data_IF_719835844999
#
_entry.id   IF_719835844999
#
_cell.length_a   1.000
_cell.length_b   1.000
_cell.length_c   1.000
_cell.angle_alpha   90.00
_cell.angle_beta   90.00
_cell.angle_gamma   90.00
#
_symmetry.space_group_name_H-M   'P 1'
#
loop_
_entity.id
_entity.type
_entity.pdbx_description
1 polymer ?
#
# COMPACT_ATOMS: atom_id res chain seq x y z
N UNK A 1 -52.00 -18.30 1.33
CA UNK A 1 -51.61 -17.09 1.78
C UNK A 1 -50.34 -16.89 2.35
N UNK A 2 -48.93 -16.30 1.60
CA UNK A 2 -47.82 -16.46 1.87
C UNK A 2 -47.69 -15.63 3.77
N UNK A 3 -46.76 -15.91 4.14
CA UNK A 3 -46.53 -14.86 5.31
C UNK A 3 -44.80 -14.93 5.31
N UNK A 4 -45.59 -13.71 5.72
CA UNK A 4 -43.99 -12.25 5.21
C UNK A 4 -43.31 -12.11 7.32
N UNK A 5 -42.27 -12.76 7.02
CA UNK A 5 -41.62 -12.12 8.39
C UNK A 5 -40.65 -11.05 8.30
N UNK A 6 -40.54 -10.23 9.31
CA UNK A 6 -39.47 -8.86 9.70
C UNK A 6 -38.53 -9.86 10.12
N UNK A 7 -36.95 -10.31 9.46
CA UNK A 7 -36.13 -11.18 9.71
C UNK A 7 -35.00 -9.51 10.22
N UNK A 8 -34.38 -9.79 11.38
CA UNK A 8 -32.91 -8.63 11.58
C UNK A 8 -31.80 -10.20 11.04
N UNK A 9 -30.81 -9.71 10.34
CA UNK A 9 -29.64 -10.33 9.78
C UNK A 9 -28.32 -9.30 10.14
N UNK A 10 -27.36 -10.12 10.47
CA UNK A 10 -26.05 -9.42 9.55
C UNK A 10 -25.22 -9.66 8.72
N UNK A 11 -24.99 -8.38 7.92
CA UNK A 11 -24.43 -8.63 6.78
C UNK A 11 -22.97 -8.21 6.49
N UNK A 12 -22.11 -8.98 6.02
CA UNK A 12 -20.18 -8.45 5.93
C UNK A 12 -20.59 -7.48 4.43
N UNK A 13 -20.22 -6.67 4.50
CA UNK A 13 -20.03 -5.96 3.40
C UNK A 13 -18.75 -5.45 3.00
N UNK A 14 -18.37 -5.27 1.82
CA UNK A 14 -17.10 -4.61 1.42
C UNK A 14 -17.13 -3.07 0.77
N UNK A 15 -16.95 -2.50 0.71
CA UNK A 15 -17.55 -0.80 0.66
C UNK A 15 -16.09 -0.15 0.63
N UNK A 16 -15.20 0.05 -0.97
CA UNK A 16 -14.41 0.91 -0.89
C UNK A 16 -14.67 2.46 -0.63
N UNK A 17 -13.48 3.18 -0.62
CA UNK A 17 -13.35 4.41 -0.23
C UNK A 17 -12.49 5.32 -0.88
N UNK A 18 -13.29 6.71 -1.54
CA UNK A 18 -12.88 7.68 -2.19
C UNK A 18 -10.87 7.52 -1.42
N UNK A 19 -10.16 7.95 -1.86
CA UNK A 19 -8.58 8.17 -1.66
C UNK A 19 -8.27 7.27 -0.73
N UNK A 20 -9.38 5.85 -0.33
CA UNK A 20 -8.51 5.19 0.62
C UNK A 20 -7.03 4.45 0.05
N UNK A 21 -6.33 4.02 0.99
CA UNK A 21 -5.10 3.48 0.61
C UNK A 21 -5.18 2.06 0.76
N UNK A 22 -5.16 0.65 -0.58
CA UNK A 22 -6.08 -0.44 -0.85
C UNK A 22 -4.61 -1.36 -0.94
N UNK A 23 -3.52 -2.41 -0.67
CA UNK A 23 -3.26 -3.17 -1.05
C UNK A 23 -3.73 -4.27 -1.59
N UNK A 24 -3.07 -4.44 -2.56
CA UNK A 24 -3.63 -5.56 -3.69
C UNK A 24 -2.15 -6.67 -4.10
N UNK A 25 -2.81 -7.58 -5.35
CA UNK A 25 -2.00 -7.92 -5.92
C UNK A 25 -2.68 -8.06 -7.37
N UNK A 26 -1.45 -7.86 -8.22
CA UNK A 26 -1.61 -7.60 -9.57
C UNK A 26 -1.96 -9.14 -10.24
N UNK A 27 -3.03 -8.93 -10.77
CA UNK A 27 -3.71 -10.22 -11.76
C UNK A 27 -3.66 -10.46 -12.78
N UNK A 28 -3.47 -9.22 -13.39
CA UNK A 28 -3.33 -8.66 -15.43
C UNK A 28 -2.79 -7.87 -15.45
N UNK A 29 -2.03 -8.01 -16.64
CA UNK A 29 -1.46 -6.45 -17.21
C UNK A 29 -1.46 -6.67 -18.83
N UNK A 30 -2.07 -5.33 -19.09
CA UNK A 30 -2.41 -5.19 -19.95
C UNK A 30 -1.84 -4.05 -20.80
N UNK A 31 -2.08 -3.74 -22.44
CA UNK A 31 -1.12 -2.20 -22.58
C UNK A 31 -1.39 -1.05 -22.43
N UNK A 32 -2.86 -0.97 -21.70
CA UNK A 32 -3.23 -0.20 -21.29
C UNK A 32 -2.78 0.66 -20.07
N UNK A 33 -2.42 -0.56 -18.81
CA UNK A 33 -2.08 -0.85 -16.97
C UNK A 33 -2.00 -2.29 -16.83
N UNK A 34 -2.12 -2.34 -15.68
CA UNK A 34 -2.13 -3.25 -14.93
C UNK A 34 -3.53 -3.32 -13.67
N UNK A 35 -4.35 -4.81 -13.73
CA UNK A 35 -5.41 -4.96 -12.64
C UNK A 35 -4.87 -5.09 -11.27
N UNK A 36 -5.12 -4.69 -10.34
CA UNK A 36 -5.09 -5.14 -9.10
C UNK A 36 -6.41 -5.43 -8.22
N UNK A 37 -6.17 -6.80 -7.84
CA UNK A 37 -7.19 -6.86 -7.28
C UNK A 37 -7.10 -7.01 -5.65
N UNK A 38 -7.86 -6.35 -5.14
CA UNK A 38 -8.37 -6.05 -3.45
C UNK A 38 -9.44 -6.53 -3.23
N UNK A 39 -9.19 -7.44 -2.09
CA UNK A 39 -10.62 -8.10 -1.36
C UNK A 39 -11.12 -8.72 -2.79
N UNK A 40 -12.58 -8.31 -2.90
CA UNK A 40 -13.09 -9.16 -3.78
C UNK A 40 -13.70 -8.45 -5.40
N UNK A 41 -12.64 -7.17 -5.31
CA UNK A 41 -13.04 -5.91 -6.45
C UNK A 41 -11.64 -6.15 -7.31
N UNK A 42 -11.71 -5.55 -8.53
CA UNK A 42 -10.04 -5.55 -9.21
C UNK A 42 -10.33 -4.22 -9.57
N UNK A 43 -9.41 -3.53 -9.30
CA UNK A 43 -9.27 -2.22 -9.62
C UNK A 43 -7.80 -2.02 -10.64
N UNK A 44 -8.57 -0.98 -11.75
CA UNK A 44 -7.65 -0.35 -13.03
C UNK A 44 -6.38 0.63 -12.51
N UNK A 45 -5.15 0.18 -12.69
CA UNK A 45 -4.02 1.04 -12.65
C UNK A 45 -3.76 0.99 -13.99
N UNK A 46 -3.97 2.23 -14.40
CA UNK A 46 -3.73 3.14 -16.12
C UNK A 46 -2.38 3.70 -15.62
N UNK A 47 -1.29 2.71 -17.47
CA UNK A 47 -0.14 3.06 -16.91
C UNK A 47 0.59 3.83 -16.68
N UNK A 48 -0.04 5.24 -17.29
CA UNK A 48 0.38 6.09 -16.84
C UNK A 48 -0.17 7.32 -15.00
N UNK A 49 -0.37 5.95 -14.47
CA UNK A 49 -0.55 5.86 -12.91
C UNK A 49 0.31 5.17 -12.24
N UNK A 50 0.94 4.07 -12.95
CA UNK A 50 2.15 3.27 -12.29
C UNK A 50 3.73 3.85 -12.06
N UNK A 51 3.86 4.71 -12.96
CA UNK A 51 5.34 5.60 -12.74
C UNK A 51 5.69 6.42 -13.24
N UNK A 52 6.05 7.59 -12.35
CA UNK A 52 6.74 9.15 -13.89
C UNK A 52 8.02 8.45 -14.51
N UNK A 53 7.39 7.78 -15.55
CA UNK A 53 8.50 6.94 -16.64
C UNK A 53 7.87 6.28 -17.70
N UNK A 54 8.92 6.47 -19.27
CA UNK A 54 8.26 5.80 -20.17
C UNK A 54 8.28 4.13 -19.64
N UNK A 55 6.96 3.53 -20.00
CA UNK A 55 6.85 2.42 -19.55
C UNK A 55 6.93 1.28 -21.00
N UNK A 56 8.07 0.03 -20.82
CA UNK A 56 7.88 -0.97 -21.85
C UNK A 56 7.28 -1.89 -21.64
N UNK A 57 6.16 -2.36 -22.61
CA UNK A 57 4.98 -3.58 -21.88
C UNK A 57 5.55 -4.89 -23.22
N UNK A 58 6.01 -5.39 -21.97
CA UNK A 58 6.04 -7.42 -22.35
C UNK A 58 4.64 -7.59 -22.45
N UNK A 59 3.86 -7.86 -23.09
CA UNK A 59 2.83 -8.86 -23.25
C UNK A 59 3.26 -10.41 -23.15
N UNK A 60 4.10 -10.68 -24.12
CA UNK A 60 3.87 -12.11 -23.29
C UNK A 60 4.70 -12.62 -21.91
N UNK A 61 5.23 -11.60 -21.30
CA UNK A 61 5.88 -12.13 -19.98
C UNK A 61 4.54 -11.11 -18.87
N UNK A 62 3.62 -11.18 -19.43
CA UNK A 62 2.44 -9.73 -18.58
C UNK A 62 3.16 -9.31 -17.60
N UNK A 63 4.72 -8.69 -18.39
CA UNK A 63 5.40 -7.34 -17.16
C UNK A 63 5.06 -5.93 -17.74
N UNK A 64 5.19 -4.71 -17.15
CA UNK A 64 5.51 -3.78 -17.62
C UNK A 64 6.63 -3.14 -16.76
N UNK A 65 7.77 -2.29 -17.42
CA UNK A 65 8.94 -2.24 -17.42
C UNK A 65 9.37 -0.62 -17.31
N UNK A 66 10.13 0.20 -16.66
CA UNK A 66 10.08 1.19 -16.46
C UNK A 66 11.36 1.26 -17.56
N UNK A 67 11.55 2.19 -18.42
CA UNK A 67 12.71 2.27 -19.28
C UNK A 67 14.10 3.32 -18.17
N UNK A 68 13.46 4.37 -17.66
CA UNK A 68 14.67 4.93 -16.78
C UNK A 68 14.95 4.37 -15.39
N UNK A 69 13.54 4.16 -14.60
CA UNK A 69 13.68 4.09 -13.43
C UNK A 69 14.26 2.30 -12.90
N UNK A 70 13.90 1.82 -14.41
CA UNK A 70 14.07 0.23 -14.52
C UNK A 70 13.50 -1.08 -13.59
N UNK A 71 11.98 -0.53 -13.21
CA UNK A 71 11.47 -1.04 -12.11
C UNK A 71 10.13 -1.58 -12.64
N UNK A 72 10.39 -2.89 -12.47
CA UNK A 72 9.43 -4.00 -12.89
C UNK A 72 8.47 -4.07 -12.22
N UNK A 73 7.16 -4.49 -12.89
CA UNK A 73 6.22 -4.57 -12.39
C UNK A 73 5.35 -6.08 -13.19
N UNK A 74 5.42 -7.07 -12.53
CA UNK A 74 4.91 -8.82 -12.87
C UNK A 74 3.48 -8.99 -12.16
N UNK A 75 2.57 -9.74 -12.95
CA UNK A 75 1.41 -10.45 -12.14
C UNK A 75 1.76 -11.40 -11.42
N UNK A 76 1.13 -11.24 -10.34
CA UNK A 76 1.61 -12.11 -8.96
C UNK A 76 2.36 -10.73 -7.99
N UNK A 77 2.83 -9.27 -8.31
CA UNK A 77 3.48 -8.69 -7.30
C UNK A 77 2.55 -8.09 -5.92
N UNK A 78 2.79 -8.16 -5.10
CA UNK A 78 2.02 -7.10 -4.11
C UNK A 78 2.31 -5.55 -4.25
N UNK A 79 1.32 -4.93 -4.08
CA UNK A 79 1.18 -3.60 -4.65
C UNK A 79 0.29 -2.61 -3.46
N UNK A 80 0.78 -1.50 -3.14
CA UNK A 80 -0.09 -0.11 -2.15
C UNK A 80 -0.06 0.69 -3.58
N UNK A 81 -1.56 0.89 -3.80
CA UNK A 81 -2.04 1.60 -4.16
C UNK A 81 -3.59 2.52 -3.67
N UNK A 82 -3.96 4.29 -4.27
CA UNK A 82 -4.99 4.74 -3.47
C UNK A 82 -6.04 4.39 -4.63
N UNK A 83 -6.90 5.02 -4.41
CA UNK A 83 -8.41 4.71 -4.95
C UNK A 83 -8.50 5.94 -5.50
N UNK A 84 -8.59 6.64 -6.34
CA UNK A 84 -8.76 8.07 -7.60
C UNK A 84 -10.39 8.26 -7.59
N UNK A 85 -10.75 7.04 -8.26
CA UNK A 85 -12.08 7.23 -9.03
C UNK A 85 -12.57 5.62 -8.40
N UNK A 86 -14.46 5.34 -8.02
CA UNK A 86 -15.15 4.94 -8.26
C UNK A 86 -15.98 5.22 -8.56
N UNK A 87 -16.67 3.88 -9.79
CA UNK A 87 -18.01 3.71 -10.36
C UNK A 87 -18.25 2.12 -10.01
N UNK A 88 -19.33 1.94 -9.05
CA UNK A 88 -19.71 0.77 -8.53
C UNK A 88 -20.99 0.43 -9.62
N UNK A 89 -20.86 -0.86 -10.18
CA UNK A 89 -22.08 -1.07 -10.76
C UNK A 89 -23.05 -1.95 -9.65
N UNK A 90 -24.27 -1.72 -9.48
CA UNK A 90 -25.49 -1.92 -8.97
C UNK A 90 -25.36 -3.16 -9.31
N UNK A 91 -25.79 -4.05 -9.94
CA UNK A 91 -26.10 -5.29 -10.89
C UNK A 91 -25.09 -6.18 -10.76
N UNK A 92 -23.96 -6.22 -10.85
CA UNK A 92 -22.74 -6.73 -10.68
C UNK A 92 -21.30 -6.34 -10.20
N UNK A 93 -20.63 -6.70 -8.90
CA UNK A 93 -19.99 -6.07 -8.19
C UNK A 93 -18.34 -6.39 -9.30
N UNK A 94 -18.25 -7.50 -10.09
CA UNK A 94 -17.14 -7.69 -10.68
C UNK A 94 -17.36 -6.50 -12.11
N UNK A 95 -18.30 -5.91 -12.43
CA UNK A 95 -18.10 -4.59 -13.85
C UNK A 95 -17.83 -3.35 -12.70
N UNK A 96 -17.60 -3.57 -11.61
CA UNK A 96 -17.32 -2.28 -10.83
C UNK A 96 -15.65 -1.75 -11.73
N UNK A 97 -16.09 -0.63 -11.82
CA UNK A 97 -14.78 0.40 -12.48
C UNK A 97 -14.52 1.08 -11.19
N UNK A 98 -13.46 0.45 -11.19
CA UNK A 98 -12.27 1.41 -10.17
C UNK A 98 -11.01 2.25 -10.38
N UNK A 99 -10.59 3.07 -10.19
CA UNK A 99 -9.46 3.73 -10.86
C UNK A 99 -8.65 3.72 -9.53
N UNK A 100 -7.27 3.00 -10.09
CA UNK A 100 -6.49 3.22 -8.99
C UNK A 100 -5.16 4.41 -9.34
N UNK A 101 -3.89 4.93 -8.43
CA UNK A 101 -2.95 5.52 -8.55
C UNK A 101 -1.54 4.79 -7.86
N UNK A 102 -0.10 4.59 -8.04
CA UNK A 102 0.50 4.75 -7.51
C UNK A 102 1.96 5.65 -7.37
N UNK A 103 1.30 7.28 -7.99
CA UNK A 103 2.04 8.21 -8.18
C UNK A 103 2.48 9.47 -6.90
N UNK A 104 2.16 8.36 -6.15
CA UNK A 104 2.06 9.28 -5.02
C UNK A 104 3.24 9.10 -3.51
N UNK A 105 3.62 9.83 -2.68
CA UNK A 105 5.10 9.13 -1.53
C UNK A 105 3.64 8.09 -1.19
N UNK A 106 5.01 6.87 -0.95
CA UNK A 106 4.71 6.09 -0.19
C UNK A 106 3.90 4.98 -0.56
N UNK A 107 3.45 5.06 -1.99
CA UNK A 107 2.78 3.80 -2.68
C UNK A 107 3.48 3.44 -4.14
N UNK A 108 2.72 2.20 -4.72
CA UNK A 108 3.73 1.28 -5.16
C UNK A 108 4.14 -0.57 -5.06
N UNK A 109 5.02 -0.69 -5.34
CA UNK A 109 5.45 -2.13 -5.04
C UNK A 109 6.09 -1.62 -3.65
N UNK A 110 5.56 -2.82 -2.74
CA UNK A 110 5.89 -3.68 -1.27
C UNK A 110 8.08 -3.01 -1.27
N UNK A 111 8.35 -3.56 -2.41
CA UNK A 111 9.61 -3.11 -2.44
C UNK A 111 10.87 -2.19 -2.47
N UNK A 112 10.04 -1.44 -3.43
CA UNK A 112 10.48 0.00 -3.62
C UNK A 112 10.28 0.97 -2.34
N UNK A 113 9.03 0.81 -1.69
CA UNK A 113 8.92 1.44 -0.62
C UNK A 113 10.12 1.08 0.61
N UNK A 114 10.32 -0.20 0.73
CA UNK A 114 11.02 -0.63 1.86
C UNK A 114 12.58 -0.11 1.25
N UNK A 115 12.83 -0.21 0.04
CA UNK A 115 14.51 0.37 -0.69
C UNK A 115 14.00 1.84 -0.14
N UNK A 116 13.37 2.89 -0.42
CA UNK A 116 12.81 3.86 -0.29
C UNK A 116 13.60 4.50 1.09
N UNK A 117 12.69 3.55 2.21
CA UNK A 117 13.23 3.57 3.80
C UNK A 117 14.37 3.66 3.80
N UNK A 118 15.04 2.53 3.49
CA UNK A 118 16.74 2.38 3.87
C UNK A 118 17.72 3.35 2.94
N UNK A 119 17.07 3.91 1.82
CA UNK A 119 17.85 5.02 1.64
C UNK A 119 17.44 6.29 2.56
N UNK A 120 16.02 6.79 2.80
CA UNK A 120 15.64 7.63 3.87
C UNK A 120 16.38 7.62 5.03
N UNK A 121 17.13 6.55 5.74
CA UNK A 121 17.87 6.43 7.02
C UNK A 121 19.46 7.05 6.74
N UNK A 122 19.41 8.53 7.31
CA UNK A 122 20.28 9.11 7.35
C UNK A 122 21.21 7.92 8.17
N UNK A 123 22.82 7.76 7.55
CA UNK A 123 23.55 7.55 8.72
C UNK A 123 23.46 8.27 10.19
N UNK A 124 23.30 7.78 11.25
CA UNK A 124 22.95 8.85 12.75
C UNK A 124 24.70 9.58 12.90
N UNK A 125 24.85 10.39 12.73
CA UNK A 125 26.27 10.85 13.08
C UNK A 125 26.50 10.30 14.22
N UNK A 126 27.55 9.53 14.17
CA UNK A 126 28.59 9.10 15.28
C UNK A 126 29.15 10.09 16.10
N UNK A 127 28.35 11.02 17.28
CA UNK A 127 28.41 11.77 18.24
C UNK A 127 28.60 11.17 19.81
N UNK A 128 29.60 10.95 20.05
CA UNK A 128 30.02 10.36 21.22
C UNK A 128 29.55 11.28 22.54
N UNK A 129 29.11 10.73 23.36
CA UNK A 129 28.91 11.41 24.81
C UNK A 129 28.71 9.75 26.24
N UNK A 130 29.54 9.28 26.26
CA UNK A 130 29.86 8.62 27.38
C UNK A 130 29.12 9.37 28.83
N UNK A 131 27.71 9.14 28.81
CA UNK A 131 26.97 8.97 30.18
C UNK A 131 27.27 8.22 30.86
N UNK A 132 28.79 8.95 31.86
CA UNK A 132 28.53 7.86 33.06
C UNK A 132 27.78 7.91 34.00
N UNK A 133 27.26 6.44 34.64
CA UNK A 133 26.26 6.80 35.61
C UNK A 133 26.67 7.26 36.76
N UNK A 134 25.81 8.08 37.42
CA UNK A 134 26.00 8.97 38.70
C UNK A 134 26.29 8.22 39.77
N UNK A 135 27.50 7.53 40.18
CA UNK A 135 27.73 6.99 41.30
C UNK A 135 26.41 7.42 42.57
N UNK A 136 25.75 7.16 42.93
CA UNK A 136 25.26 7.40 44.40
C UNK A 136 26.13 7.05 45.42
N UNK A 137 26.43 8.17 46.03
CA UNK A 137 27.47 8.39 47.47
C UNK A 137 26.26 7.75 48.40
N UNK A 138 27.08 7.06 49.18
CA UNK A 138 26.39 6.51 50.83
C UNK A 138 25.87 7.58 51.61
N UNK A 139 24.54 7.83 51.88
CA UNK A 139 24.10 8.76 53.50
C UNK A 139 24.52 7.76 54.45
N UNK A 140 25.52 8.00 54.80
CA UNK A 140 25.58 7.67 56.80
C UNK A 140 25.83 8.39 58.06
N UNK A 141 25.26 7.82 58.89
CA UNK A 141 25.66 9.02 60.38
C UNK A 141 24.38 10.46 60.31
N UNK A 142 23.32 10.56 61.14
CA UNK A 142 23.79 10.47 62.48
C UNK A 142 24.17 11.71 63.20
N UNK A 143 23.05 12.11 64.25
CA UNK A 143 22.23 11.87 65.27
C UNK A 143 21.80 12.57 66.38
N UNK A 144 21.19 12.66 67.18
CA UNK A 144 20.67 13.44 68.50
C UNK A 144 19.87 14.81 68.10
N UNK A 145 18.91 14.71 68.79
CA UNK A 145 18.49 14.70 70.21
C UNK A 145 17.07 15.30 70.43
#
# INVERSE_FOLDING_TARGET
MGSYQDVEYTALLFRPELQEVVEGQVVEVRKFGAFVRFGPLDGLLHVSQIMDDRVNIDEHNQRLVGVETKRDLKVGYKVRARIVSLSLSEISPRDSRIGLTMRQPGLGRLEWIVEAHKKAQPKAPAGGGKVTPPKAKPAAGGGAS
#
